data_IF_079372713049
#
_entry.id   IF_079372713049
#
_cell.length_a   1.000
_cell.length_b   1.000
_cell.length_c   1.000
_cell.angle_alpha   90.00
_cell.angle_beta   90.00
_cell.angle_gamma   90.00
#
_symmetry.space_group_name_H-M   'P 1'
#
loop_
_entity.id
_entity.type
_entity.pdbx_description
1 polymer ?
#
# COMPACT_ATOMS: atom_id res chain seq x y z
N UNK A 1 -7.65 18.50 4.41
CA UNK A 1 -5.73 17.93 4.65
C UNK A 1 -5.73 17.49 3.47
N UNK A 2 -4.60 17.96 2.85
CA UNK A 2 -3.65 17.38 1.78
C UNK A 2 -2.33 16.78 2.02
N UNK A 3 -2.16 15.33 1.51
CA UNK A 3 -0.92 14.97 1.67
C UNK A 3 0.05 16.00 0.96
N UNK A 4 1.15 16.14 1.11
CA UNK A 4 2.05 17.05 0.89
C UNK A 4 3.79 17.08 -0.23
N UNK A 5 3.64 15.26 0.38
CA UNK A 5 4.62 14.85 -0.29
C UNK A 5 4.26 13.06 -0.29
N UNK A 6 4.81 12.58 -1.94
CA UNK A 6 4.69 11.04 -1.65
C UNK A 6 5.50 9.90 -0.44
N UNK A 7 4.23 9.90 0.30
CA UNK A 7 4.81 8.68 0.99
C UNK A 7 5.96 7.66 1.16
N UNK A 8 6.90 7.26 1.32
CA UNK A 8 7.83 6.71 1.73
C UNK A 8 7.65 5.20 3.06
N UNK A 9 8.34 4.18 2.80
CA UNK A 9 8.44 3.14 3.54
C UNK A 9 9.76 2.06 3.61
N UNK A 10 9.96 1.03 4.26
CA UNK A 10 10.93 0.36 4.73
C UNK A 10 10.33 -0.69 5.85
N UNK A 11 10.98 -2.06 5.77
CA UNK A 11 10.83 -3.10 6.31
C UNK A 11 11.99 -2.59 7.58
N UNK A 12 11.71 -1.57 8.54
CA UNK A 12 12.33 -1.50 9.80
C UNK A 12 11.63 -1.25 11.33
N UNK A 13 10.67 -2.01 11.32
CA UNK A 13 9.60 -2.28 12.19
C UNK A 13 10.46 -2.92 13.58
N UNK A 14 9.74 -2.98 14.67
CA UNK A 14 10.18 -3.14 16.11
C UNK A 14 10.53 -4.91 15.87
N UNK A 15 10.33 -5.38 14.88
CA UNK A 15 10.59 -6.82 15.18
C UNK A 15 11.83 -7.08 14.51
N UNK A 16 12.49 -6.12 13.69
CA UNK A 16 13.70 -6.45 13.32
C UNK A 16 14.87 -6.12 14.64
N UNK A 17 14.05 -5.60 15.61
CA UNK A 17 15.05 -5.27 17.42
C UNK A 17 15.02 -6.59 18.00
N UNK A 18 13.43 -7.08 17.99
CA UNK A 18 14.03 -8.73 18.20
C UNK A 18 14.74 -9.60 17.78
N UNK A 19 14.47 -10.01 16.35
CA UNK A 19 15.25 -10.76 15.89
C UNK A 19 17.20 -10.50 16.14
N UNK A 20 17.40 -9.03 15.97
CA UNK A 20 18.85 -8.59 16.49
C UNK A 20 19.24 -8.89 18.26
N UNK A 21 18.53 -8.96 18.64
CA UNK A 21 18.32 -8.89 20.35
C UNK A 21 18.72 -10.59 20.49
N UNK A 22 17.76 -10.99 19.75
CA UNK A 22 17.73 -12.78 20.45
C UNK A 22 19.38 -13.16 19.81
N UNK A 23 19.43 -13.26 18.28
CA UNK A 23 20.84 -13.12 17.98
C UNK A 23 21.65 -12.50 18.65
N UNK A 24 21.74 -11.60 19.23
CA UNK A 24 22.60 -10.93 20.47
C UNK A 24 23.15 -11.76 21.51
N UNK A 25 21.77 -12.04 22.13
CA UNK A 25 21.65 -12.77 23.23
C UNK A 25 22.74 -14.37 22.94
N UNK A 26 22.05 -14.76 22.01
CA UNK A 26 22.81 -16.73 21.58
C UNK A 26 24.54 -16.17 21.22
N UNK A 27 24.59 -15.20 20.68
CA UNK A 27 25.82 -14.87 20.40
C UNK A 27 27.18 -14.64 21.50
N UNK A 28 26.18 -13.93 22.72
CA UNK A 28 27.20 -13.27 23.95
C UNK A 28 27.24 -14.12 25.17
N UNK A 29 25.86 -15.50 25.15
CA UNK A 29 26.00 -16.78 25.82
C UNK A 29 26.72 -17.48 25.28
N UNK A 30 27.35 -18.15 26.14
CA UNK A 30 28.47 -19.14 25.87
C UNK A 30 27.25 -20.35 25.47
N UNK A 31 28.22 -21.43 24.69
CA UNK A 31 27.61 -22.66 23.88
C UNK A 31 26.23 -23.74 25.03
N UNK A 32 28.21 -23.76 25.47
CA UNK A 32 27.47 -24.70 26.93
C UNK A 32 26.86 -24.28 27.69
N UNK A 33 26.74 -22.83 28.25
CA UNK A 33 25.47 -22.43 29.00
C UNK A 33 24.39 -22.71 28.06
N UNK A 34 23.95 -22.49 27.14
CA UNK A 34 23.04 -22.27 26.35
C UNK A 34 22.17 -23.71 25.91
N UNK A 35 23.51 -24.82 26.41
CA UNK A 35 22.43 -26.47 26.21
C UNK A 35 21.76 -26.93 27.69
N UNK A 36 22.75 -25.54 28.85
CA UNK A 36 22.09 -26.52 30.14
C UNK A 36 21.11 -25.20 30.48
N UNK A 37 20.50 -24.20 29.43
CA UNK A 37 19.36 -23.08 30.01
C UNK A 37 18.02 -23.70 29.96
N UNK A 38 17.00 -23.41 30.95
CA UNK A 38 16.02 -23.90 30.80
C UNK A 38 15.13 -23.50 29.44
N UNK A 39 14.01 -24.58 28.96
CA UNK A 39 13.48 -24.16 27.89
C UNK A 39 12.58 -22.53 27.47
N UNK A 40 12.41 -22.52 28.55
CA UNK A 40 11.78 -21.06 28.88
C UNK A 40 12.39 -19.67 29.10
N UNK A 41 13.82 -20.11 29.46
CA UNK A 41 14.82 -18.47 29.14
C UNK A 41 14.64 -17.59 28.52
N UNK A 42 15.26 -18.09 27.12
CA UNK A 42 14.90 -17.01 26.15
C UNK A 42 13.53 -16.44 26.14
N UNK A 43 12.80 -17.06 25.77
CA UNK A 43 11.29 -17.34 25.65
C UNK A 43 11.04 -15.94 26.92
N UNK A 44 11.56 -16.36 28.26
CA UNK A 44 11.23 -15.06 29.14
C UNK A 44 12.12 -13.76 29.48
N UNK A 45 13.10 -13.94 28.21
CA UNK A 45 13.40 -13.16 28.49
C UNK A 45 13.43 -12.28 27.40
N UNK A 46 12.74 -12.59 25.63
CA UNK A 46 12.19 -11.58 24.97
C UNK A 46 11.11 -11.10 25.54
N UNK A 47 9.96 -11.89 25.98
CA UNK A 47 8.51 -11.53 26.22
C UNK A 47 8.08 -10.60 27.67
N UNK A 48 9.69 -10.95 28.74
CA UNK A 48 9.24 -10.84 30.24
C UNK A 48 10.07 -8.98 30.05
N UNK A 49 11.05 -9.38 29.83
CA UNK A 49 12.18 -8.14 29.70
C UNK A 49 12.26 -7.31 28.91
N UNK A 50 12.51 -7.88 27.27
CA UNK A 50 12.95 -7.13 26.55
C UNK A 50 11.22 -6.69 25.74
N UNK A 51 10.39 -7.06 26.08
CA UNK A 51 9.37 -6.53 25.39
C UNK A 51 8.39 -5.84 26.57
N UNK A 52 9.08 -6.67 27.91
CA UNK A 52 7.83 -6.24 29.29
C UNK A 52 8.63 -4.84 29.43
N UNK A 53 9.63 -4.22 28.81
CA UNK A 53 10.41 -2.72 28.99
C UNK A 53 11.28 -2.24 28.80
N UNK A 54 12.45 -3.40 28.63
CA UNK A 54 13.82 -2.99 28.26
C UNK A 54 14.07 -2.46 26.84
N UNK A 55 13.22 -2.81 25.93
CA UNK A 55 12.85 -2.45 24.38
C UNK A 55 12.96 -0.71 24.23
N UNK A 56 11.70 -0.60 25.27
CA UNK A 56 10.76 0.98 24.79
C UNK A 56 11.50 2.21 25.57
N UNK A 57 12.46 1.20 26.77
CA UNK A 57 12.66 2.35 28.02
C UNK A 57 14.80 2.52 27.73
N UNK A 58 15.10 1.82 26.56
CA UNK A 58 16.42 2.01 26.23
C UNK A 58 16.84 3.41 25.78
N UNK A 59 17.07 3.90 25.65
CA UNK A 59 18.05 5.07 25.72
C UNK A 59 19.66 5.30 25.69
N UNK A 60 20.06 6.33 25.03
CA UNK A 60 21.71 6.99 24.97
C UNK A 60 22.21 6.54 26.05
N UNK A 61 21.78 7.09 27.48
CA UNK A 61 22.03 7.02 28.31
C UNK A 61 22.04 5.58 29.34
N UNK A 62 21.37 5.02 28.76
CA UNK A 62 21.13 2.94 29.61
C UNK A 62 22.70 2.79 30.01
N UNK A 63 22.30 2.18 31.50
CA UNK A 63 23.41 1.70 31.88
C UNK A 63 23.57 -0.40 31.58
N UNK A 64 24.23 -0.80 31.78
CA UNK A 64 24.71 -2.28 31.81
C UNK A 64 23.38 -2.70 32.19
N UNK A 65 22.90 -4.08 30.85
CA UNK A 65 22.06 -4.52 31.05
C UNK A 65 21.91 -5.96 31.91
N UNK A 66 21.41 -6.13 33.05
CA UNK A 66 21.80 -7.42 33.75
C UNK A 66 20.34 -8.52 33.39
N UNK A 67 20.85 -9.37 32.73
CA UNK A 67 19.96 -10.56 32.36
C UNK A 67 19.86 -11.83 33.14
N UNK A 68 18.70 -12.06 33.79
CA UNK A 68 19.03 -13.35 34.41
C UNK A 68 19.01 -14.95 33.53
N UNK A 69 19.65 -15.51 33.65
CA UNK A 69 19.82 -16.91 33.41
C UNK A 69 19.02 -17.96 34.58
N UNK A 70 18.52 -18.74 33.71
CA UNK A 70 17.87 -20.12 34.18
C UNK A 70 18.28 -21.42 33.72
N UNK A 71 18.81 -22.23 34.60
CA UNK A 71 19.39 -23.58 34.28
C UNK A 71 18.26 -24.81 34.55
N UNK A 72 18.56 -25.54 33.61
CA UNK A 72 18.19 -27.04 33.72
C UNK A 72 18.52 -27.61 35.03
N UNK A 73 18.00 -28.20 36.43
CA UNK A 73 18.58 -28.90 37.26
C UNK A 73 19.64 -27.83 38.23
N UNK A 74 20.52 -28.50 38.70
CA UNK A 74 21.78 -27.82 39.98
C UNK A 74 22.71 -27.60 38.66
N UNK A 75 23.26 -26.57 38.85
CA UNK A 75 24.78 -26.47 38.11
C UNK A 75 25.64 -25.36 39.32
N UNK A 76 27.03 -25.40 38.76
CA UNK A 76 28.10 -24.77 39.72
C UNK A 76 28.25 -23.38 39.00
N UNK A 77 27.65 -22.45 39.92
CA UNK A 77 27.80 -21.03 39.89
C UNK A 77 28.38 -20.65 39.30
N UNK A 78 29.98 -20.74 39.75
CA UNK A 78 31.51 -20.63 39.21
C UNK A 78 31.93 -20.40 37.55
N UNK A 79 30.84 -21.58 37.12
CA UNK A 79 31.00 -21.97 35.59
C UNK A 79 29.72 -21.54 34.99
N UNK A 80 28.21 -21.42 35.45
CA UNK A 80 27.15 -21.56 35.20
C UNK A 80 26.78 -19.88 35.84
N UNK A 81 27.10 -18.69 35.68
CA UNK A 81 26.46 -17.41 36.05
C UNK A 81 25.12 -17.23 36.01
N UNK A 82 24.42 -16.90 37.42
CA UNK A 82 23.06 -17.05 37.42
C UNK A 82 22.44 -15.57 36.54
N UNK A 83 23.41 -14.82 36.65
CA UNK A 83 23.37 -13.23 35.84
C UNK A 83 24.27 -13.00 34.81
N UNK A 84 23.74 -12.35 33.29
CA UNK A 84 24.34 -12.39 32.41
C UNK A 84 24.36 -10.69 31.58
N UNK A 85 25.59 -9.61 31.71
CA UNK A 85 25.60 -8.24 32.01
C UNK A 85 25.53 -8.28 30.12
N UNK A 86 24.67 -7.83 29.38
CA UNK A 86 25.13 -7.44 27.89
C UNK A 86 25.78 -6.11 28.15
N UNK A 87 26.64 -5.81 27.57
CA UNK A 87 27.02 -4.26 27.48
C UNK A 87 26.04 -3.57 26.50
N UNK A 88 25.78 -2.48 26.88
CA UNK A 88 24.91 -1.22 26.21
C UNK A 88 25.43 -0.83 24.35
N UNK A 89 26.67 -1.11 24.76
CA UNK A 89 27.35 -0.43 23.47
C UNK A 89 26.88 -1.72 22.53
N UNK A 90 27.05 -3.07 22.39
CA UNK A 90 27.05 -4.11 21.97
C UNK A 90 25.27 -4.03 21.47
N UNK A 91 24.29 -3.74 22.38
CA UNK A 91 22.90 -3.59 21.86
C UNK A 91 22.37 -2.31 20.96
N UNK A 92 23.16 -1.19 21.90
CA UNK A 92 22.86 -0.09 20.66
C UNK A 92 23.77 -0.61 19.01
N UNK A 93 25.06 -0.76 19.18
CA UNK A 93 25.57 -1.33 17.80
C UNK A 93 25.23 -2.49 16.99
N UNK A 94 24.46 -3.25 17.68
CA UNK A 94 24.26 -4.74 16.62
C UNK A 94 22.64 -4.90 17.27
N UNK A 95 21.92 -3.87 17.74
CA UNK A 95 20.28 -3.76 17.65
C UNK A 95 19.52 -2.75 17.24
N UNK A 96 19.72 -1.64 18.08
CA UNK A 96 19.31 -0.56 17.66
C UNK A 96 19.67 0.35 16.34
N UNK A 97 20.95 0.57 16.76
CA UNK A 97 21.86 1.46 15.43
C UNK A 97 21.18 0.98 13.83
N UNK A 98 21.66 -0.20 13.70
CA UNK A 98 21.42 -0.64 12.19
C UNK A 98 19.62 -0.46 11.93
N UNK A 99 18.40 -0.26 12.76
CA UNK A 99 17.51 -0.60 12.69
C UNK A 99 16.80 1.30 12.71
N UNK A 100 17.48 1.95 13.39
CA UNK A 100 17.26 3.30 13.61
C UNK A 100 17.63 3.97 12.69
N UNK A 101 19.06 3.97 12.03
CA UNK A 101 19.54 4.47 10.68
C UNK A 101 18.78 4.63 9.72
N UNK A 102 17.94 3.53 9.37
CA UNK A 102 17.07 3.06 8.35
C UNK A 102 15.95 3.79 8.29
N UNK A 103 15.23 4.00 9.72
CA UNK A 103 14.37 4.78 9.83
C UNK A 103 14.68 6.81 9.66
N UNK A 104 16.04 7.07 10.39
CA UNK A 104 16.08 8.55 10.10
C UNK A 104 16.44 8.85 8.82
N UNK A 105 17.09 7.62 8.00
CA UNK A 105 16.87 8.07 6.57
C UNK A 105 15.78 8.43 6.08
N UNK A 106 14.66 7.41 6.00
CA UNK A 106 12.91 7.82 6.00
C UNK A 106 12.40 9.01 6.04
N UNK A 107 13.19 9.64 7.10
CA UNK A 107 12.20 10.52 7.74
C UNK A 107 13.31 11.90 7.21
N UNK A 108 15.01 11.75 6.95
CA UNK A 108 15.20 12.77 6.45
C UNK A 108 14.83 12.95 4.94
N UNK A 109 14.60 12.09 4.39
CA UNK A 109 14.21 11.65 3.18
C UNK A 109 12.51 12.87 2.96
N UNK A 110 11.97 12.44 3.83
CA UNK A 110 10.10 12.88 3.05
C UNK A 110 10.43 14.54 4.02
N UNK A 111 11.19 14.72 5.21
CA UNK A 111 11.75 16.30 5.62
C UNK A 111 12.21 17.13 4.23
N UNK A 112 13.34 16.76 3.84
CA UNK A 112 13.92 17.45 2.72
C UNK A 112 12.81 17.37 1.51
N UNK A 113 12.02 16.31 1.02
CA UNK A 113 10.90 16.22 0.26
C UNK A 113 9.71 17.97 0.17
N UNK A 114 9.25 17.64 1.44
CA UNK A 114 8.79 19.06 1.90
C UNK A 114 9.49 19.99 2.21
N UNK A 115 10.74 20.27 2.32
CA UNK A 115 11.44 21.60 2.30
C UNK A 115 12.23 21.99 0.85
N UNK A 116 12.02 21.08 -0.12
CA UNK A 116 12.12 21.04 -1.76
C UNK A 116 11.10 21.80 -2.36
N UNK A 117 9.87 21.16 -1.98
CA UNK A 117 8.85 21.52 -2.53
C UNK A 117 8.06 22.68 -1.84
N UNK A 118 7.95 23.04 -0.35
CA UNK A 118 7.48 24.29 0.44
C UNK A 118 8.25 25.64 0.40
N UNK A 119 9.79 25.46 0.40
CA UNK A 119 10.83 25.81 0.82
C UNK A 119 10.73 26.24 2.44
N UNK A 120 10.38 25.40 3.56
CA UNK A 120 9.86 25.25 4.30
C UNK A 120 10.30 23.61 5.16
N UNK A 121 10.64 23.77 6.15
CA UNK A 121 10.79 21.90 7.31
C UNK A 121 9.33 21.76 7.72
N UNK A 122 9.04 20.88 7.98
CA UNK A 122 7.70 20.29 8.75
C UNK A 122 8.14 21.16 10.25
N UNK A 123 6.48 21.25 10.90
CA UNK A 123 7.06 21.30 12.11
C UNK A 123 6.80 20.46 13.52
N UNK A 124 6.37 19.19 12.55
CA UNK A 124 6.53 17.92 13.64
C UNK A 124 6.63 17.14 12.83
N UNK A 125 7.67 15.81 13.89
CA UNK A 125 7.19 14.11 13.21
C UNK A 125 6.75 13.85 14.66
N UNK A 126 5.74 13.07 14.35
CA UNK A 126 4.89 12.19 15.31
C UNK A 126 5.23 10.76 15.37
N UNK A 127 5.34 10.19 16.01
CA UNK A 127 5.76 8.63 16.58
C UNK A 127 4.88 8.12 16.93
N UNK A 128 4.03 6.75 16.42
CA UNK A 128 3.10 6.03 16.40
C UNK A 128 3.35 5.32 16.24
N UNK A 129 2.45 3.99 16.91
CA UNK A 129 2.82 2.45 16.49
C UNK A 129 3.85 1.75 17.95
N UNK A 130 3.77 0.51 18.13
CA UNK A 130 4.60 0.39 19.32
C UNK A 130 6.16 0.29 19.26
N UNK A 131 6.73 0.76 18.09
CA UNK A 131 8.79 0.85 17.75
C UNK A 131 8.74 2.54 18.11
N UNK A 132 7.57 3.66 18.00
CA UNK A 132 7.30 4.96 18.30
C UNK A 132 7.16 5.23 19.60
N UNK A 133 7.18 4.44 20.36
CA UNK A 133 7.42 4.52 22.00
C UNK A 133 8.80 4.48 22.18
N UNK A 134 10.24 3.79 21.75
CA UNK A 134 10.60 4.09 21.80
C UNK A 134 11.57 4.88 21.98
N UNK A 135 12.11 5.32 23.84
CA UNK A 135 13.22 6.82 23.60
C UNK A 135 14.54 6.63 22.68
N UNK A 136 15.30 5.35 22.57
CA UNK A 136 16.27 5.76 21.77
C UNK A 136 15.79 6.30 20.29
N UNK A 137 14.78 5.52 19.47
CA UNK A 137 14.75 6.38 18.45
C UNK A 137 13.77 7.85 18.73
N UNK A 138 13.29 8.10 19.64
CA UNK A 138 12.92 9.74 19.22
C UNK A 138 14.36 10.24 20.09
N UNK A 139 15.12 9.95 20.75
CA UNK A 139 16.11 10.91 21.01
C UNK A 139 17.06 10.69 19.91
N UNK A 140 17.37 9.69 18.89
CA UNK A 140 18.05 9.93 17.63
C UNK A 140 17.24 10.29 16.41
N UNK A 141 16.00 10.49 16.35
CA UNK A 141 15.26 10.99 15.36
C UNK A 141 15.00 13.04 15.79
N UNK A 142 15.19 13.10 17.25
CA UNK A 142 15.46 14.38 17.11
C UNK A 142 16.51 15.19 17.03
N UNK A 143 17.45 14.61 17.01
CA UNK A 143 19.20 14.63 16.97
C UNK A 143 18.92 15.03 15.16
N UNK A 144 19.00 14.37 14.74
CA UNK A 144 18.66 13.93 13.48
C UNK A 144 18.29 15.25 12.41
N UNK A 145 16.43 15.62 12.81
CA UNK A 145 16.11 16.55 12.34
C UNK A 145 15.99 18.24 12.53
N UNK A 146 16.86 18.07 13.95
CA UNK A 146 17.28 19.12 14.79
C UNK A 146 16.34 19.80 15.09
N UNK A 147 16.76 21.24 16.06
CA UNK A 147 16.05 21.87 16.50
C UNK A 147 14.34 22.58 16.30
N UNK A 148 14.69 22.78 14.87
CA UNK A 148 13.61 23.21 14.25
C UNK A 148 12.54 22.87 13.56
N UNK A 149 12.25 21.67 13.96
CA UNK A 149 11.46 19.73 14.13
C UNK A 149 11.30 19.75 15.12
N UNK A 150 9.64 19.50 16.00
CA UNK A 150 9.57 18.95 17.25
C UNK A 150 9.13 17.41 16.64
N UNK A 151 9.96 16.57 17.69
CA UNK A 151 9.86 15.16 17.50
C UNK A 151 8.60 14.79 18.71
N UNK A 152 7.41 14.75 18.41
CA UNK A 152 6.41 14.08 19.17
C UNK A 152 6.27 12.78 19.49
N UNK A 153 6.46 12.66 20.78
CA UNK A 153 6.21 11.19 21.29
C UNK A 153 5.64 11.08 22.51
N UNK A 154 4.11 10.61 22.03
CA UNK A 154 3.15 10.54 23.37
C UNK A 154 3.35 9.63 24.28
N UNK A 155 3.10 9.64 25.65
CA UNK A 155 3.41 8.32 26.74
C UNK A 155 1.99 7.24 26.77
N UNK A 156 2.44 5.97 27.31
CA UNK A 156 1.47 5.50 27.47
C UNK A 156 1.03 4.36 25.73
N UNK A 157 -0.28 4.27 25.99
CA UNK A 157 -0.87 3.66 24.74
C UNK A 157 -1.24 4.37 23.39
N UNK A 158 -0.92 5.31 24.26
CA UNK A 158 -1.94 6.56 23.01
C UNK A 158 -0.86 6.26 21.39
N UNK A 159 0.22 6.01 21.24
CA UNK A 159 0.96 6.18 20.13
C UNK A 159 0.50 4.98 19.03
N UNK A 160 0.62 3.50 20.33
CA UNK A 160 0.20 2.24 19.71
C UNK A 160 -1.71 2.47 18.94
N UNK A 161 -2.43 2.94 19.51
CA UNK A 161 -3.70 3.47 19.04
C UNK A 161 -4.03 4.54 18.38
N UNK A 162 -2.78 5.20 17.68
CA UNK A 162 -2.76 6.25 17.02
C UNK A 162 -3.39 6.34 15.92
N UNK A 163 -3.35 5.06 15.10
CA UNK A 163 -3.32 4.96 13.91
C UNK A 163 -5.11 4.30 14.07
N UNK A 164 -5.39 3.51 15.06
CA UNK A 164 -6.80 2.80 15.07
C UNK A 164 -7.86 3.84 15.38
N UNK A 165 -7.38 4.96 16.14
CA UNK A 165 -7.97 6.23 16.55
C UNK A 165 -8.32 6.95 15.37
N UNK A 166 -7.37 7.23 14.40
CA UNK A 166 -7.53 7.98 13.14
C UNK A 166 -8.55 7.77 12.02
N UNK A 167 -8.45 5.89 11.93
CA UNK A 167 -9.17 5.59 11.23
C UNK A 167 -10.94 5.34 11.46
N UNK A 168 -11.08 5.27 13.00
CA UNK A 168 -12.32 5.59 13.54
C UNK A 168 -12.97 7.12 13.49
N UNK A 169 -12.13 7.77 13.26
CA UNK A 169 -12.25 9.72 13.62
C UNK A 169 -12.54 9.48 11.61
N UNK A 170 -11.73 9.25 11.10
CA UNK A 170 -11.87 8.98 9.40
C UNK A 170 -13.64 8.46 8.84
N UNK A 171 -13.76 7.38 9.58
CA UNK A 171 -14.92 6.27 9.44
C UNK A 171 -15.96 7.24 9.49
N UNK A 172 -16.10 7.91 10.95
CA UNK A 172 -17.14 8.59 11.56
C UNK A 172 -17.48 10.05 10.82
N UNK A 173 -16.37 10.57 10.17
CA UNK A 173 -16.41 11.42 9.74
C UNK A 173 -17.16 11.70 8.25
N UNK A 174 -17.22 10.41 8.05
CA UNK A 174 -18.16 9.95 6.56
C UNK A 174 -19.17 9.74 6.89
N UNK A 175 -20.06 9.46 7.89
CA UNK A 175 -20.90 9.23 8.27
C UNK A 175 -21.65 10.60 9.02
N UNK A 176 -22.25 10.77 8.26
CA UNK A 176 -23.01 12.55 8.60
C UNK A 176 -24.04 12.69 9.67
N UNK A 177 -23.31 11.85 10.62
CA UNK A 177 -23.98 12.12 11.96
C UNK A 177 -23.23 13.14 12.80
N UNK A 178 -21.80 13.35 12.72
CA UNK A 178 -21.48 14.38 13.81
C UNK A 178 -21.01 15.59 13.56
N UNK A 179 -21.61 16.73 13.54
CA UNK A 179 -21.02 17.96 13.66
C UNK A 179 -19.75 18.73 13.99
N UNK A 180 -19.33 17.73 14.54
CA UNK A 180 -18.14 18.03 15.51
C UNK A 180 -16.69 17.93 15.15
N UNK A 181 -16.44 16.51 14.13
CA UNK A 181 -15.52 16.26 13.27
C UNK A 181 -15.36 16.50 11.93
N UNK A 182 -14.35 17.08 11.67
CA UNK A 182 -13.99 17.80 10.79
C UNK A 182 -12.41 17.67 9.95
N UNK A 183 -11.69 16.68 10.19
CA UNK A 183 -11.04 15.24 9.93
C UNK A 183 -11.48 15.42 8.44
N UNK A 184 -10.79 15.48 7.52
CA UNK A 184 -11.31 15.37 5.88
C UNK A 184 -9.79 15.47 5.57
N UNK A 185 -9.26 14.57 5.10
CA UNK A 185 -8.25 14.73 3.88
C UNK A 185 -8.94 14.63 2.57
N UNK A 186 -8.59 15.75 1.73
CA UNK A 186 -9.19 16.01 0.94
C UNK A 186 -8.25 15.97 -0.14
N UNK A 187 -7.40 15.55 -0.34
CA UNK A 187 -6.02 14.93 -1.18
C UNK A 187 -5.31 13.59 -1.10
N UNK A 188 -4.24 12.99 -1.86
CA UNK A 188 -3.61 12.03 -1.35
C UNK A 188 -2.42 11.55 -2.73
N UNK A 189 -1.91 11.94 -2.60
CA UNK A 189 -0.27 12.03 -3.46
C UNK A 189 -0.17 10.41 -4.15
N UNK A 190 -0.60 10.69 -5.27
CA UNK A 190 -0.50 8.71 -6.34
C UNK A 190 0.80 8.07 -5.82
N UNK A 191 0.95 7.43 -5.95
CA UNK A 191 1.99 6.50 -5.50
C UNK A 191 2.19 5.53 -6.57
N UNK A 192 1.13 5.49 -7.55
CA UNK A 192 1.48 4.91 -9.01
C UNK A 192 0.66 5.56 -9.75
N UNK A 193 1.23 5.40 -11.15
CA UNK A 193 0.67 5.79 -12.52
C UNK A 193 -1.09 4.93 -12.61
N UNK A 194 -1.96 5.40 -12.90
CA UNK A 194 -3.03 4.91 -13.56
C UNK A 194 -3.75 5.11 -14.84
N UNK A 195 -3.58 4.06 -15.59
CA UNK A 195 -4.02 4.45 -16.99
C UNK A 195 -4.79 3.10 -17.73
N UNK A 196 -5.07 3.30 -18.84
CA UNK A 196 -6.32 2.02 -19.41
C UNK A 196 -5.08 2.00 -20.89
N UNK A 197 -5.55 0.51 -21.06
CA UNK A 197 -4.54 0.29 -22.79
C UNK A 197 -5.84 0.81 -23.72
N UNK A 198 -4.93 1.32 -24.84
CA UNK A 198 -5.64 2.28 -26.01
C UNK A 198 -5.19 1.60 -27.08
N UNK A 199 -5.82 1.44 -28.48
CA UNK A 199 -5.15 1.45 -29.49
C UNK A 199 -5.42 3.33 -30.40
N UNK A 200 -4.10 3.57 -30.61
CA UNK A 200 -3.55 4.54 -31.28
C UNK A 200 -4.25 4.82 -33.10
N UNK A 201 -4.86 5.79 -33.47
CA UNK A 201 -4.79 5.48 -34.70
C UNK A 201 -4.93 7.12 -35.35
N UNK A 202 -3.84 7.18 -36.18
CA UNK A 202 -3.18 6.69 -36.96
C UNK A 202 -1.92 5.76 -36.31
N UNK A 203 -1.48 5.16 -37.03
CA UNK A 203 0.25 4.41 -36.62
C UNK A 203 0.47 5.35 -37.23
N UNK A 204 2.01 5.96 -36.44
CA UNK A 204 2.86 6.75 -36.66
C UNK A 204 4.36 6.60 -36.60
N UNK A 205 4.92 6.22 -37.76
CA UNK A 205 6.13 5.13 -37.61
C UNK A 205 7.37 6.14 -37.10
N UNK A 206 7.11 7.70 -36.67
CA UNK A 206 8.06 8.28 -35.90
C UNK A 206 7.91 7.97 -34.14
N UNK A 207 6.97 7.06 -34.00
CA UNK A 207 6.16 6.96 -32.66
C UNK A 207 6.05 5.75 -32.23
N UNK A 208 5.67 5.28 -33.29
CA UNK A 208 5.32 3.71 -32.47
C UNK A 208 6.30 2.49 -33.25
N UNK A 209 6.04 1.75 -32.20
CA UNK A 209 7.25 0.39 -32.85
C UNK A 209 6.16 -0.27 -33.75
N UNK A 210 6.86 -0.74 -35.00
CA UNK A 210 6.19 -1.54 -36.31
C UNK A 210 5.98 -2.78 -35.75
N UNK A 211 6.39 -3.03 -34.75
CA UNK A 211 5.73 -4.50 -33.84
C UNK A 211 4.04 -4.27 -33.61
N UNK A 212 3.83 -3.18 -32.96
CA UNK A 212 2.43 -2.82 -32.86
C UNK A 212 1.69 -2.28 -34.02
N UNK A 213 1.82 -1.85 -34.57
CA UNK A 213 1.31 -2.24 -36.28
C UNK A 213 0.49 -2.67 -36.61
N UNK A 214 -0.91 -2.54 -36.25
CA UNK A 214 -2.09 -3.91 -36.93
C UNK A 214 -3.17 -3.11 -37.88
N UNK A 215 -3.59 -3.35 -38.99
CA UNK A 215 -4.46 -3.12 -39.78
C UNK A 215 -5.59 -3.10 -39.04
N UNK A 216 -6.88 -2.18 -39.06
CA UNK A 216 -7.83 -1.87 -39.11
C UNK A 216 -8.90 -1.97 -40.28
N UNK A 217 -10.04 -2.73 -39.69
CA UNK A 217 -10.83 -3.16 -41.47
C UNK A 217 -12.09 -2.34 -41.00
N UNK A 218 -12.33 -1.30 -39.86
CA UNK A 218 -13.17 -0.31 -39.59
C UNK A 218 -12.51 0.63 -40.08
N UNK A 219 -11.47 1.39 -39.61
CA UNK A 219 -11.17 2.53 -39.93
C UNK A 219 -10.42 2.53 -41.51
N UNK A 220 -10.36 1.41 -42.20
CA UNK A 220 -9.00 1.21 -43.34
C UNK A 220 -7.71 1.69 -42.88
N UNK A 221 -7.31 1.90 -41.74
CA UNK A 221 -6.00 2.45 -41.37
C UNK A 221 -5.10 1.92 -40.46
N UNK A 222 -4.04 1.72 -40.37
CA UNK A 222 -3.31 1.04 -39.88
C UNK A 222 -3.09 1.84 -38.01
N UNK A 223 -3.22 0.99 -37.01
CA UNK A 223 -3.52 1.82 -35.70
C UNK A 223 -1.83 0.82 -34.78
N UNK A 224 -2.00 1.59 -33.85
CA UNK A 224 -0.53 0.84 -32.77
C UNK A 224 -1.54 0.34 -31.60
N UNK A 225 -1.56 -0.78 -31.62
CA UNK A 225 -2.14 -1.76 -30.30
C UNK A 225 -0.93 -2.06 -28.88
N UNK A 226 -1.59 -2.25 -27.78
CA UNK A 226 -1.22 -2.11 -26.69
C UNK A 226 -0.20 -0.77 -26.15
N UNK A 227 -0.84 0.19 -26.32
CA UNK A 227 -0.54 1.54 -26.26
C UNK A 227 -0.71 1.71 -24.73
N UNK A 228 -0.47 2.51 -23.94
CA UNK A 228 -1.11 3.02 -22.67
C UNK A 228 -1.41 4.59 -22.55
N UNK A 229 -2.18 4.92 -21.69
CA UNK A 229 -2.63 5.93 -21.94
C UNK A 229 -3.08 6.23 -20.85
N UNK A 230 -1.98 7.31 -19.92
CA UNK A 230 -2.14 7.30 -18.73
C UNK A 230 -2.93 9.04 -18.17
N UNK A 231 -4.02 8.43 -17.02
CA UNK A 231 -4.80 9.93 -16.45
C UNK A 231 -4.30 10.25 -15.08
N UNK A 232 -3.40 9.43 -14.65
CA UNK A 232 -2.87 10.14 -13.08
C UNK A 232 -1.61 9.48 -13.51
N UNK A 233 -0.33 9.93 -13.20
CA UNK A 233 1.10 9.78 -12.92
C UNK A 233 1.37 9.62 -11.36
N UNK A 234 2.28 8.99 -10.97
CA UNK A 234 3.10 9.55 -9.91
C UNK A 234 3.42 10.50 -9.48
N UNK A 235 2.88 10.46 -8.12
CA UNK A 235 2.72 12.53 -7.88
C UNK A 235 1.69 13.58 -7.53
N UNK A 236 0.87 12.77 -9.10
CA UNK A 236 0.09 13.57 -8.72
C UNK A 236 -0.96 13.74 -7.83
N UNK A 237 -1.87 15.04 -7.42
CA UNK A 237 -2.50 15.14 -6.20
C UNK A 237 -4.18 14.11 -7.11
N UNK A 238 -4.57 13.29 -6.15
CA UNK A 238 -6.05 12.33 -6.44
C UNK A 238 -6.91 13.06 -4.67
N UNK A 239 -7.85 13.51 -5.57
CA UNK A 239 -9.15 14.15 -5.16
C UNK A 239 -9.53 12.97 -3.81
N UNK A 240 -10.03 13.24 -2.76
CA UNK A 240 -11.00 12.17 -2.12
C UNK A 240 -12.71 12.17 -2.72
N UNK A 241 -12.95 13.39 -3.53
CA UNK A 241 -14.51 13.96 -3.47
C UNK A 241 -14.83 14.57 -4.93
N UNK A 242 -13.48 15.01 -5.57
CA UNK A 242 -13.57 14.98 -7.03
C UNK A 242 -12.60 13.81 -8.26
N UNK A 243 -13.84 13.39 -9.08
CA UNK A 243 -13.09 12.16 -9.45
C UNK A 243 -12.21 13.11 -10.61
N UNK A 244 -11.09 12.29 -10.78
CA UNK A 244 -10.08 12.50 -11.67
C UNK A 244 -10.65 12.28 -13.22
N UNK A 245 -11.44 12.45 -14.50
CA UNK A 245 -12.39 12.44 -15.23
C UNK A 245 -10.90 12.63 -16.40
N UNK A 246 -11.23 11.24 -17.63
CA UNK A 246 -10.79 10.98 -18.67
C UNK A 246 -11.61 10.81 -19.49
N UNK A 247 -11.77 11.27 -21.28
CA UNK A 247 -12.20 10.75 -22.23
C UNK A 247 -11.81 10.10 -23.36
N UNK A 248 -12.55 8.52 -23.72
CA UNK A 248 -12.06 8.18 -24.14
C UNK A 248 -13.38 7.28 -25.47
N UNK A 249 -12.73 6.72 -26.24
CA UNK A 249 -13.67 6.31 -27.32
C UNK A 249 -13.62 5.68 -27.99
N UNK A 250 -14.27 4.27 -27.86
CA UNK A 250 -14.22 2.72 -28.91
C UNK A 250 -15.30 3.05 -29.79
N UNK A 251 -14.82 2.42 -31.11
CA UNK A 251 -15.75 1.88 -31.81
C UNK A 251 -16.48 0.52 -32.01
N UNK A 252 -17.87 0.43 -31.79
CA UNK A 252 -18.93 -0.40 -32.18
C UNK A 252 -19.38 -0.92 -33.05
N UNK A 253 -19.18 -2.38 -33.65
CA UNK A 253 -18.96 -3.21 -35.04
C UNK A 253 -20.60 -3.67 -34.42
N UNK A 254 -20.87 -4.34 -33.54
CA UNK A 254 -22.47 -4.96 -33.33
C UNK A 254 -22.97 -4.28 -32.38
N UNK A 255 -23.89 -4.54 -32.45
CA UNK A 255 -24.70 -4.77 -31.15
C UNK A 255 -24.41 -5.50 -29.95
N UNK A 256 -23.77 -6.43 -30.42
CA UNK A 256 -23.57 -7.70 -29.30
C UNK A 256 -22.34 -7.61 -28.79
N UNK A 257 -21.63 -5.93 -29.31
CA UNK A 257 -20.32 -6.38 -28.83
C UNK A 257 -20.18 -5.02 -27.40
N UNK A 258 -19.69 -6.04 -26.45
CA UNK A 258 -19.31 -5.20 -24.98
C UNK A 258 -18.28 -3.91 -25.26
N UNK A 259 -18.77 -2.77 -24.13
CA UNK A 259 -17.20 -2.11 -23.92
C UNK A 259 -16.56 -2.88 -22.94
N UNK A 260 -15.58 -3.16 -23.07
CA UNK A 260 -14.19 -3.29 -22.15
C UNK A 260 -13.12 -2.33 -22.12
N UNK A 261 -12.84 -1.97 -20.66
CA UNK A 261 -11.79 -1.09 -20.37
C UNK A 261 -10.75 -1.76 -19.31
N UNK A 262 -9.68 -2.06 -20.14
CA UNK A 262 -8.87 -2.64 -19.39
C UNK A 262 -8.04 -1.39 -18.37
N UNK A 263 -8.06 -1.43 -16.85
CA UNK A 263 -7.05 -0.45 -16.15
C UNK A 263 -5.86 -0.82 -16.28
N UNK A 264 -4.69 -0.23 -16.39
CA UNK A 264 -3.35 -0.78 -15.83
C UNK A 264 -2.62 0.38 -15.06
N UNK A 265 -1.75 -0.49 -14.21
CA UNK A 265 -0.81 0.71 -13.05
C UNK A 265 0.39 0.71 -13.51
N UNK A 266 1.46 1.42 -13.26
CA UNK A 266 2.49 1.14 -13.24
C UNK A 266 3.65 2.14 -11.90
N UNK A 267 4.93 1.35 -12.02
CA UNK A 267 5.32 2.00 -10.49
C UNK A 267 6.80 2.64 -11.37
N UNK A 268 6.95 3.05 -12.93
CA UNK A 268 7.73 3.85 -13.06
C UNK A 268 7.91 5.26 -12.87
N UNK A 269 8.89 5.56 -12.66
CA UNK A 269 8.65 7.20 -12.63
C UNK A 269 8.64 7.53 -13.51
N UNK A 270 8.94 7.25 -14.96
CA UNK A 270 8.10 7.79 -16.14
C UNK A 270 7.46 6.55 -16.48
N UNK A 271 5.97 6.77 -16.81
CA UNK A 271 4.87 5.39 -17.01
C UNK A 271 5.44 5.35 -18.93
N UNK A 272 5.42 4.33 -19.31
CA UNK A 272 5.64 4.23 -20.69
C UNK A 272 4.49 4.43 -21.33
N UNK A 273 4.69 5.33 -22.84
CA UNK A 273 3.47 5.13 -23.84
C UNK A 273 2.87 3.91 -24.61
N UNK A 274 3.88 3.09 -24.57
CA UNK A 274 4.07 1.53 -25.04
C UNK A 274 3.50 0.58 -23.57
N UNK A 275 3.00 -0.33 -23.78
CA UNK A 275 2.99 -1.65 -23.10
C UNK A 275 4.39 -2.42 -23.09
N UNK A 276 4.83 -2.29 -21.70
CA UNK A 276 6.05 -3.23 -21.35
C UNK A 276 6.05 -3.73 -20.59
N UNK A 277 7.30 -4.12 -19.73
CA UNK A 277 6.75 -5.49 -18.77
C UNK A 277 6.53 -4.55 -17.08
N UNK A 278 6.99 -3.14 -17.21
CA UNK A 278 6.53 -2.05 -16.04
C UNK A 278 4.95 -2.02 -15.90
N UNK A 279 3.86 -2.18 -17.75
CA UNK A 279 2.95 -2.00 -16.94
C UNK A 279 1.94 -3.23 -16.83
N UNK A 280 1.49 -2.90 -15.40
CA UNK A 280 0.70 -4.29 -14.17
C UNK A 280 -0.82 -4.05 -14.73
N UNK A 281 -1.80 -5.23 -14.82
CA UNK A 281 -3.41 -4.92 -15.17
C UNK A 281 -3.16 -5.18 -13.56
N UNK A 282 -4.35 -3.88 -13.54
CA UNK A 282 -5.39 -4.06 -12.19
C UNK A 282 -6.34 -4.54 -12.68
N UNK A 283 -7.63 -3.89 -13.43
CA UNK A 283 -8.53 -4.61 -13.38
C UNK A 283 -8.95 -4.27 -14.73
N UNK A 284 -10.48 -5.12 -14.99
CA UNK A 284 -11.10 -5.12 -16.43
C UNK A 284 -12.41 -4.72 -15.75
N UNK A 285 -13.08 -3.13 -16.55
CA UNK A 285 -14.21 -2.72 -16.72
C UNK A 285 -14.96 -2.84 -17.65
N UNK A 286 -16.14 -3.77 -18.07
CA UNK A 286 -16.77 -4.53 -18.61
C UNK A 286 -18.56 -3.83 -18.55
N UNK A 287 -18.91 -2.94 -19.58
CA UNK A 287 -20.07 -2.42 -19.50
C UNK A 287 -21.73 -3.63 -19.33
N UNK A 288 -22.06 -3.79 -18.35
CA UNK A 288 -23.10 -4.58 -18.41
C UNK A 288 -24.65 -3.95 -19.04
N UNK A 289 -25.06 -3.36 -19.37
CA UNK A 289 -25.45 -2.32 -20.55
C UNK A 289 -25.27 -1.47 -21.34
N UNK A 290 -25.03 -1.33 -22.44
CA UNK A 290 -24.54 -0.32 -23.75
C UNK A 290 -25.56 0.21 -23.86
N UNK A 291 -25.22 1.98 -24.28
CA UNK A 291 -27.46 2.36 -24.63
C UNK A 291 -27.54 1.74 -25.82
N UNK A 292 -29.13 2.13 -25.75
CA UNK A 292 -29.64 1.63 -27.45
C UNK A 292 -28.79 1.51 -28.82
N UNK A 293 -28.37 1.13 -29.33
CA UNK A 293 -27.36 0.79 -31.07
C UNK A 293 -27.92 2.28 -31.50
N UNK A 294 -29.21 2.54 -31.79
CA UNK A 294 -29.25 3.58 -32.26
C UNK A 294 -29.52 4.99 -31.49
N UNK A 295 -28.72 5.04 -30.97
CA UNK A 295 -28.82 6.27 -30.03
C UNK A 295 -27.16 6.76 -29.70
N UNK A 296 -26.49 5.65 -30.23
CA UNK A 296 -24.81 5.75 -30.52
C UNK A 296 -24.52 6.52 -31.64
N UNK A 297 -24.02 7.88 -31.59
CA UNK A 297 -23.48 8.16 -32.73
C UNK A 297 -22.95 7.20 -33.77
N UNK A 298 -23.49 7.59 -35.27
CA UNK A 298 -22.72 7.11 -36.36
C UNK A 298 -21.26 7.61 -36.92
N UNK A 299 -21.04 6.93 -36.87
CA UNK A 299 -19.35 7.65 -37.83
C UNK A 299 -19.03 6.36 -39.37
N UNK A 300 -18.47 7.85 -39.86
CA UNK A 300 -18.40 7.10 -41.59
C UNK A 300 -16.73 7.98 -42.20
N UNK A 301 -16.53 6.35 -41.76
CA UNK A 301 -14.31 6.52 -42.35
C UNK A 301 -14.42 7.40 -44.45
N UNK A 302 -13.05 7.54 -44.57
CA UNK A 302 -13.25 8.31 -45.58
C UNK A 302 -13.03 7.19 -46.24
N UNK A 303 -13.41 6.30 -46.55
CA UNK A 303 -13.70 4.95 -47.64
C UNK A 303 -15.15 4.84 -47.48
N UNK A 304 -16.02 5.61 -47.07
CA UNK A 304 -17.65 5.39 -46.69
C UNK A 304 -17.95 4.40 -45.86
N UNK A 305 -17.50 3.51 -44.97
CA UNK A 305 -18.02 2.51 -44.15
C UNK A 305 -18.30 3.18 -42.76
N UNK A 306 -19.29 2.65 -42.15
CA UNK A 306 -20.17 3.53 -41.41
C UNK A 306 -20.17 2.08 -40.23
N UNK A 307 -19.69 2.55 -38.82
CA UNK A 307 -19.49 2.35 -37.73
C UNK A 307 -20.41 3.03 -36.43
N UNK A 308 -20.57 2.35 -35.58
CA UNK A 308 -20.99 3.43 -34.52
C UNK A 308 -19.76 3.74 -33.31
N UNK A 309 -19.89 4.65 -33.22
CA UNK A 309 -18.96 5.33 -32.00
C UNK A 309 -19.09 5.69 -30.72
N UNK A 310 -18.80 5.16 -29.89
CA UNK A 310 -19.34 5.25 -28.09
C UNK A 310 -18.18 6.34 -27.46
N UNK A 311 -18.24 7.62 -27.01
CA UNK A 311 -17.17 8.57 -26.32
C UNK A 311 -17.65 8.56 -24.70
N UNK A 312 -16.96 8.15 -24.04
CA UNK A 312 -17.63 8.08 -22.58
C UNK A 312 -16.09 8.59 -22.02
N UNK A 313 -16.96 8.94 -20.43
CA UNK A 313 -15.88 9.37 -19.82
C UNK A 313 -16.09 8.88 -18.43
N UNK A 314 -14.36 8.24 -18.47
CA UNK A 314 -13.91 7.48 -17.36
C UNK A 314 -13.35 8.48 -16.38
N UNK A 315 -14.25 7.82 -15.27
CA UNK A 315 -13.62 8.54 -13.98
C UNK A 315 -13.20 8.08 -12.79
N UNK A 316 -12.53 8.20 -12.06
CA UNK A 316 -11.27 7.22 -11.08
C UNK A 316 -11.96 8.66 -9.81
N UNK A 317 -11.91 8.05 -8.38
CA UNK A 317 -12.08 8.63 -7.32
C UNK A 317 -11.27 7.33 -6.73
N UNK A 318 -10.14 8.19 -5.41
CA UNK A 318 -9.55 7.36 -4.29
C UNK A 318 -9.92 8.04 -2.85
N UNK A 319 -10.15 7.19 -1.80
CA UNK A 319 -10.10 7.45 -0.77
C UNK A 319 -9.36 7.16 -0.01
N UNK A 320 -8.19 6.43 0.17
CA UNK A 320 -7.12 5.70 0.19
C UNK A 320 -7.29 4.28 0.81
N UNK A 321 -8.32 3.92 0.94
CA UNK A 321 -8.37 2.51 0.58
C UNK A 321 -9.24 1.72 -0.39
N UNK A 322 -9.74 2.39 -1.50
CA UNK A 322 -10.02 1.73 -2.52
C UNK A 322 -10.20 2.81 -3.53
N UNK A 323 -9.99 2.45 -5.08
CA UNK A 323 -10.06 3.15 -6.16
C UNK A 323 -11.28 2.75 -6.39
N UNK A 324 -12.30 3.59 -6.97
CA UNK A 324 -13.62 3.48 -7.74
C UNK A 324 -13.14 4.22 -8.50
N UNK A 325 -14.05 3.31 -9.80
CA UNK A 325 -14.14 3.67 -11.42
C UNK A 325 -15.41 4.11 -11.65
N UNK A 326 -16.04 4.69 -12.53
CA UNK A 326 -17.01 5.01 -12.97
C UNK A 326 -16.74 4.92 -14.64
N UNK A 327 -17.83 4.84 -15.66
CA UNK A 327 -17.52 5.03 -16.93
C UNK A 327 -19.08 5.83 -17.09
N UNK A 328 -19.05 6.70 -17.75
CA UNK A 328 -19.97 7.53 -18.04
C UNK A 328 -20.35 7.73 -19.43
N UNK A 329 -21.44 7.74 -20.15
CA UNK A 329 -22.15 8.01 -21.43
C UNK A 329 -23.28 9.04 -21.52
N UNK A 330 -22.85 10.20 -22.10
CA UNK A 330 -23.86 11.44 -21.93
C UNK A 330 -24.83 11.71 -20.57
N UNK A 331 -24.56 11.46 -19.26
CA UNK A 331 -24.44 11.72 -17.74
C UNK A 331 -24.81 10.69 -17.54
N UNK A 332 -25.04 9.68 -17.71
CA UNK A 332 -25.69 7.99 -17.46
C UNK A 332 -24.34 7.29 -17.14
N UNK A 333 -24.22 6.65 -16.22
CA UNK A 333 -23.23 5.78 -15.70
C UNK A 333 -23.81 4.26 -16.38
N UNK A 334 -22.41 3.95 -17.11
CA UNK A 334 -23.10 2.44 -17.80
C UNK A 334 -22.09 1.43 -17.17
N UNK A 335 -20.82 2.00 -16.39
CA UNK A 335 -20.71 0.78 -15.71
C UNK A 335 -19.66 0.96 -14.73
N UNK A 336 -19.12 0.26 -13.68
CA UNK A 336 -18.48 1.04 -12.63
C UNK A 336 -17.58 -0.73 -12.89
N UNK A 337 -16.12 0.07 -11.49
CA UNK A 337 -15.63 -1.21 -11.11
C UNK A 337 -15.13 -0.71 -9.94
N UNK A 338 -14.66 -1.27 -8.57
CA UNK A 338 -13.82 -0.95 -7.35
C UNK A 338 -12.73 -1.79 -7.47
N UNK A 339 -11.56 -1.42 -6.97
CA UNK A 339 -10.15 -2.34 -6.53
C UNK A 339 -9.63 -1.57 -5.17
N UNK A 340 -10.17 -2.49 -3.99
CA UNK A 340 -9.71 -2.66 -2.77
C UNK A 340 -7.91 -2.11 -3.10
N UNK A 341 -7.04 -1.70 -1.87
CA UNK A 341 -5.64 -1.80 -1.82
C UNK A 341 -5.24 -3.65 -0.94
N UNK A 342 -4.52 -3.91 -1.41
CA UNK A 342 -4.39 -5.07 -0.40
C UNK A 342 -3.76 -4.31 1.28
N UNK A 343 -4.49 -4.42 1.88
CA UNK A 343 -3.75 -4.37 3.28
C UNK A 343 -3.05 -5.15 3.61
N UNK A 344 -1.36 -5.10 2.74
CA UNK A 344 -0.03 -5.56 3.24
C UNK A 344 -0.55 -6.97 3.87
N UNK A 345 -0.52 -8.04 3.03
CA UNK A 345 -0.89 -9.56 3.86
C UNK A 345 0.64 -9.62 4.90
N UNK A 346 0.12 -9.70 5.74
CA UNK A 346 0.74 -10.19 6.85
C UNK A 346 0.67 -11.48 6.86
N UNK A 347 1.78 -12.32 6.43
CA UNK A 347 1.62 -13.71 6.14
C UNK A 347 2.11 -14.32 8.17
N UNK A 348 0.85 -14.41 8.19
CA UNK A 348 0.43 -14.92 9.40
C UNK A 348 1.08 -16.65 9.08
N UNK A 349 2.49 -16.65 9.24
CA UNK A 349 2.73 -18.12 9.44
C UNK A 349 3.01 -18.39 11.03
N UNK A 350 1.86 -18.65 11.44
CA UNK A 350 1.93 -19.67 13.05
C UNK A 350 0.40 -20.61 12.91
N UNK A 351 0.28 -21.78 12.78
CA UNK A 351 0.87 -22.75 13.40
C UNK A 351 0.85 -24.52 12.38
N UNK A 352 1.34 -25.16 12.20
CA UNK A 352 1.13 -26.68 12.95
C UNK A 352 2.33 -27.25 12.22
N UNK A 353 3.52 -27.48 12.93
CA UNK A 353 4.18 -29.22 12.37
C UNK A 353 3.27 -30.23 12.07
N UNK A 354 3.69 -30.87 11.67
CA UNK A 354 3.76 -32.34 11.13
C UNK A 354 4.11 -32.73 10.22
N UNK A 355 5.02 -34.28 10.27
CA UNK A 355 5.81 -34.93 9.33
C UNK A 355 5.03 -35.51 8.21
N UNK A 356 5.57 -35.78 7.00
CA UNK A 356 5.76 -37.14 6.00
C UNK A 356 6.19 -36.27 4.90
N UNK A 357 7.69 -36.91 4.85
CA UNK A 357 8.16 -37.48 3.38
C UNK A 357 7.43 -37.84 2.09
N UNK A 358 7.42 -37.23 0.84
CA UNK A 358 6.75 -38.12 -0.29
C UNK A 358 6.65 -37.12 -1.11
N UNK A 359 7.27 -37.22 -2.28
CA UNK A 359 6.87 -37.49 -3.93
C UNK A 359 6.64 -36.08 -4.92
N UNK A 360 7.62 -35.31 -5.49
CA UNK A 360 7.28 -34.79 -6.93
C UNK A 360 6.46 -34.14 -7.07
N UNK A 361 6.38 -32.52 -7.38
CA UNK A 361 5.49 -31.83 -8.14
C UNK A 361 6.32 -31.94 -9.64
N UNK A 362 5.61 -31.59 -10.39
CA UNK A 362 5.44 -31.64 -11.83
C UNK A 362 4.55 -30.02 -12.24
N UNK A 363 5.30 -29.13 -12.91
CA UNK A 363 4.75 -28.19 -13.95
C UNK A 363 3.24 -27.72 -14.57
N UNK A 364 2.99 -26.98 -14.13
CA UNK A 364 1.59 -25.73 -14.81
C UNK A 364 0.77 -25.46 -14.08
N UNK A 365 0.75 -24.06 -14.49
CA UNK A 365 -1.04 -23.87 -14.50
C UNK A 365 -1.36 -23.25 -13.28
N UNK A 366 -1.06 -21.64 -13.45
CA UNK A 366 -2.00 -20.87 -12.92
C UNK A 366 -2.40 -19.84 -13.95
N UNK A 367 -3.85 -19.64 -14.05
CA UNK A 367 -4.69 -19.07 -14.50
C UNK A 367 -5.21 -18.32 -13.93
N UNK A 368 -5.16 -16.77 -13.01
CA UNK A 368 -5.73 -16.46 -11.81
C UNK A 368 -7.21 -16.01 -12.31
N UNK A 369 -8.32 -16.68 -12.46
CA UNK A 369 -9.63 -15.92 -12.94
C UNK A 369 -10.25 -14.96 -12.35
N UNK A 370 -9.49 -14.78 -10.57
CA UNK A 370 -10.12 -13.94 -9.57
C UNK A 370 -10.27 -12.17 -9.85
N UNK A 371 -10.65 -11.54 -10.86
CA UNK A 371 -10.20 -9.89 -11.28
C UNK A 371 -11.96 -9.64 -11.95
N UNK A 372 -12.29 -10.88 -12.28
CA UNK A 372 -13.90 -9.95 -13.12
C UNK A 372 -14.48 -9.50 -11.99
N UNK A 373 -14.94 -8.34 -12.32
CA UNK A 373 -16.18 -7.83 -11.61
C UNK A 373 -17.51 -7.91 -12.61
N UNK A 374 -17.79 -8.76 -12.34
CA UNK A 374 -19.49 -8.48 -12.88
C UNK A 374 -20.86 -8.10 -11.69
N UNK A 375 -21.65 -7.29 -11.59
CA UNK A 375 -22.70 -6.98 -10.91
C UNK A 375 -24.20 -7.71 -11.67
N UNK A 376 -24.59 -8.08 -11.54
CA UNK A 376 -26.29 -7.99 -11.46
C UNK A 376 -27.05 -7.56 -10.37
N UNK A 377 -27.60 -6.63 -10.43
CA UNK A 377 -29.22 -6.17 -10.08
C UNK A 377 -29.55 -5.44 -8.72
N UNK A 378 -30.06 -4.09 -8.99
CA UNK A 378 -30.34 -3.69 -7.52
C UNK A 378 -31.79 -4.57 -6.56
N UNK A 379 -31.80 -4.45 -5.42
CA UNK A 379 -32.60 -4.74 -4.35
C UNK A 379 -33.97 -3.92 -4.34
N UNK A 380 -34.56 -4.08 -5.54
CA UNK A 380 -35.92 -3.43 -4.82
C UNK A 380 -36.95 -4.17 -3.76
N UNK A 381 -36.46 -2.89 -2.29
CA UNK A 381 -37.65 -3.73 -1.51
C UNK A 381 -38.74 -2.74 -1.13
N UNK A 382 -40.02 -2.65 -1.58
CA UNK A 382 -41.02 -1.88 -1.48
C UNK A 382 -41.87 -2.90 -0.33
N UNK A 383 -41.94 -2.20 0.76
CA UNK A 383 -42.92 -2.44 1.73
C UNK A 383 -42.97 -1.48 2.57
N UNK A 384 -43.93 -0.81 2.18
CA UNK A 384 -44.59 0.13 3.42
C UNK A 384 -46.31 0.18 3.58
N UNK A 385 -46.66 -0.20 4.06
CA UNK A 385 -47.91 -0.60 4.88
C UNK A 385 -48.09 0.72 5.35
N UNK A 386 -49.16 1.08 4.74
CA UNK A 386 -50.33 2.21 5.43
C UNK A 386 -50.86 1.60 6.67
N UNK A 387 -50.54 2.72 7.93
CA UNK A 387 -51.69 3.07 8.79
C UNK A 387 -52.04 4.46 9.73
N UNK A 388 -52.91 5.01 9.22
CA UNK A 388 -53.55 6.54 9.97
C UNK A 388 -54.59 5.27 10.48
N UNK A 389 -54.47 5.54 11.85
CA UNK A 389 -54.95 6.24 13.16
C UNK A 389 -54.90 5.57 14.59
#
# INVERSE_FOLDING_TARGET
MSESVKGDGGLYGAMFLDERFLKLLKETIPFEAQKRLDKQTFHRIMESDWEGGLKSSFSKSSGELPIQLSYDGPVDTNFFPSKFSINVSEIRENVFDPVVEQVKQLVQKQVDAVKHKYKKKPKFVILVGGFGRSLYLHEHLQDAVGNRIDVLQQDGEKPWTAVLRGAVLHGLARTNHTSSITVAVASRVSRHSYGTLVNILPFDAKVHDAKDRVWDDGQQKFLAVEQARWFVEIGDSVSTYDPVCASFWQDLTSPDQDLQIDIVTSDASTPPTRKDDSVKPMCVIKSSELPKWDTIPVWTNEDGQVFHRITYELRMISDGSSLEFQVYYKNKSIACGSVAFDSTGQNDTDDEDDVQMGSRRSLYNYTNDNNIVNMTDADSDSDYVEAEE
#
